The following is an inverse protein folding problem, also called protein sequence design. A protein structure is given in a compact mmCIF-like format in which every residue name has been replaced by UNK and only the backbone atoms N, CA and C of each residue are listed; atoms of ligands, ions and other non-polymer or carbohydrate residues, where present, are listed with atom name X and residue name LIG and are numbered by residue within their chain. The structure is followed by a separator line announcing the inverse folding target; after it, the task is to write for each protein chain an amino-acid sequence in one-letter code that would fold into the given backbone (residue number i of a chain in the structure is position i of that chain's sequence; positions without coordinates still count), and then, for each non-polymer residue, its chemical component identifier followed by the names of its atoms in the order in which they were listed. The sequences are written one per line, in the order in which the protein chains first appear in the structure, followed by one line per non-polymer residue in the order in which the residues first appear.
data_IF_805241089030
#
_entry.id   IF_805241089030
#
_cell.length_a   1.000
_cell.length_b   1.000
_cell.length_c   1.000
_cell.angle_alpha   90.00
_cell.angle_beta   90.00
_cell.angle_gamma   90.00
#
_symmetry.space_group_name_H-M   'P 1'
#
loop_
_entity.id
_entity.type
_entity.pdbx_description
1 polymer ?
#
# COMPACT_ATOMS: atom_id res chain seq x y z
N UNK A 1 5.49 75.14 -17.67
CA UNK A 1 4.80 74.33 -17.77
C UNK A 1 5.42 73.36 -18.39
N UNK A 2 6.03 73.30 -19.83
CA UNK A 2 6.32 71.99 -20.58
C UNK A 2 7.65 71.33 -20.26
N UNK A 3 8.21 71.97 -19.51
CA UNK A 3 9.71 71.12 -18.78
C UNK A 3 9.33 69.97 -17.77
N UNK A 4 8.10 70.01 -16.52
CA UNK A 4 8.23 69.33 -15.88
C UNK A 4 7.66 68.14 -16.27
N UNK A 5 6.49 68.27 -17.38
CA UNK A 5 5.83 66.72 -18.01
C UNK A 5 7.02 65.98 -19.06
N UNK A 6 7.71 66.42 -19.50
CA UNK A 6 9.04 65.79 -20.18
C UNK A 6 9.64 64.59 -19.11
N UNK A 7 9.92 65.33 -18.05
CA UNK A 7 10.86 64.83 -17.04
C UNK A 7 9.72 63.34 -16.26
N UNK A 8 8.74 63.24 -16.37
CA UNK A 8 7.85 62.49 -16.27
C UNK A 8 7.58 61.63 -17.18
N UNK A 9 7.58 61.68 -18.21
CA UNK A 9 7.73 60.46 -19.30
C UNK A 9 8.85 60.08 -19.41
N UNK A 10 10.20 60.83 -18.58
CA UNK A 10 11.19 59.49 -19.34
C UNK A 10 11.94 59.07 -17.79
N UNK A 11 10.84 58.55 -16.74
CA UNK A 11 10.99 57.96 -15.78
C UNK A 11 9.98 56.78 -15.60
N UNK A 12 9.04 56.93 -17.12
CA UNK A 12 7.72 56.03 -17.16
C UNK A 12 8.24 54.83 -18.40
N UNK A 13 9.05 55.11 -18.55
CA UNK A 13 9.48 54.19 -19.92
C UNK A 13 10.77 53.67 -19.56
N UNK A 14 11.38 53.11 -18.68
CA UNK A 14 11.99 52.31 -18.64
C UNK A 14 11.80 50.77 -17.94
N UNK A 15 11.37 50.31 -19.39
CA UNK A 15 10.92 48.52 -19.33
C UNK A 15 12.39 47.99 -18.59
N UNK A 16 12.51 47.51 -17.15
CA UNK A 16 12.93 46.61 -17.13
C UNK A 16 13.14 45.19 -18.02
N UNK A 17 13.89 45.33 -19.33
CA UNK A 17 14.41 44.64 -19.64
C UNK A 17 15.88 44.02 -18.77
N UNK A 18 15.41 43.09 -17.92
CA UNK A 18 16.44 42.40 -17.37
C UNK A 18 17.65 41.69 -18.57
N UNK A 19 18.31 42.09 -18.94
CA UNK A 19 19.32 41.51 -19.56
C UNK A 19 19.92 41.09 -18.88
N UNK A 20 20.22 39.78 -19.43
CA UNK A 20 21.28 38.62 -18.85
C UNK A 20 22.59 38.72 -18.65
N UNK A 21 22.94 39.17 -17.31
CA UNK A 21 24.17 39.34 -17.01
C UNK A 21 25.29 37.95 -17.01
N UNK A 22 26.30 38.39 -17.05
CA UNK A 22 27.66 37.37 -16.75
C UNK A 22 27.69 36.60 -15.27
N UNK A 23 27.09 37.78 -14.11
CA UNK A 23 26.48 37.10 -12.75
C UNK A 23 25.38 36.93 -12.56
N UNK A 24 25.18 35.41 -12.37
CA UNK A 24 24.13 34.73 -11.49
C UNK A 24 23.98 35.12 -10.74
N UNK A 25 22.36 35.26 -10.06
CA UNK A 25 21.73 35.92 -9.08
C UNK A 25 21.37 34.15 -8.39
N UNK A 26 21.38 34.56 -7.29
CA UNK A 26 21.23 33.75 -6.13
C UNK A 26 19.53 33.14 -6.32
N UNK A 27 19.22 32.33 -6.49
CA UNK A 27 17.47 31.58 -6.72
C UNK A 27 17.11 31.54 -8.33
N UNK A 28 18.02 31.94 -9.76
CA UNK A 28 18.40 31.79 -11.19
C UNK A 28 18.41 30.24 -10.69
N UNK A 29 19.58 29.92 -10.65
CA UNK A 29 19.58 28.22 -10.70
C UNK A 29 19.70 27.52 -9.28
N UNK A 30 19.24 26.11 -9.38
CA UNK A 30 19.14 25.37 -7.86
C UNK A 30 19.57 24.54 -8.40
N UNK A 31 20.14 23.68 -7.55
CA UNK A 31 20.25 21.62 -7.30
C UNK A 31 19.64 21.22 -6.18
N UNK A 32 18.88 20.63 -5.92
CA UNK A 32 18.08 20.07 -4.68
C UNK A 32 18.23 18.31 -5.28
N UNK A 33 18.57 17.44 -4.03
CA UNK A 33 18.26 16.23 -3.71
C UNK A 33 17.16 15.93 -2.79
N UNK A 34 16.35 15.48 -3.03
CA UNK A 34 14.80 15.07 -2.42
C UNK A 34 14.97 13.69 -2.41
N UNK A 35 14.82 13.06 -1.05
CA UNK A 35 15.06 11.60 -0.72
C UNK A 35 13.00 11.61 -0.89
N UNK A 36 12.43 10.78 -1.65
CA UNK A 36 11.01 10.46 -1.65
C UNK A 36 10.75 9.99 -0.14
N UNK A 37 9.63 10.39 0.40
CA UNK A 37 9.28 10.24 1.56
C UNK A 37 8.62 9.02 1.71
N UNK A 38 8.95 7.93 2.68
CA UNK A 38 9.17 6.43 3.10
C UNK A 38 7.67 6.97 3.94
N UNK A 39 7.06 5.95 3.80
CA UNK A 39 6.44 5.19 5.77
C UNK A 39 7.05 5.30 7.11
N UNK A 40 8.14 4.70 6.85
CA UNK A 40 9.43 4.37 7.67
C UNK A 40 10.27 4.96 7.36
N UNK A 41 11.28 4.45 9.01
CA UNK A 41 12.88 4.87 7.92
C UNK A 41 13.51 3.44 7.47
N UNK A 42 14.10 3.53 6.45
CA UNK A 42 14.49 2.08 5.63
C UNK A 42 15.26 1.24 6.89
N UNK A 43 15.45 0.13 6.36
CA UNK A 43 16.42 -1.00 6.87
C UNK A 43 17.55 -0.93 5.87
N UNK A 44 18.73 -1.92 6.39
CA UNK A 44 20.13 -1.94 5.24
C UNK A 44 18.94 -2.98 3.70
N UNK A 45 19.57 -2.74 3.15
CA UNK A 45 19.00 -3.18 1.81
C UNK A 45 17.34 -2.90 1.24
N UNK A 46 16.88 -1.67 1.93
CA UNK A 46 15.82 -1.70 1.73
C UNK A 46 15.54 -0.69 0.62
N UNK A 47 14.92 -0.22 -0.47
CA UNK A 47 15.09 0.94 -1.43
C UNK A 47 14.86 2.04 -0.78
N UNK A 48 15.66 3.11 -0.99
CA UNK A 48 15.45 4.29 -1.32
C UNK A 48 15.74 5.27 -2.11
N UNK A 49 14.48 6.14 -2.89
CA UNK A 49 13.95 6.55 -4.02
C UNK A 49 14.57 8.02 -3.65
N UNK A 50 15.52 8.76 -4.76
CA UNK A 50 16.28 9.64 -4.97
C UNK A 50 15.82 10.11 -6.00
N UNK A 51 15.33 11.82 -5.87
CA UNK A 51 14.92 12.72 -7.19
C UNK A 51 15.97 13.67 -6.47
N UNK A 52 17.01 14.01 -7.75
CA UNK A 52 17.87 14.75 -8.26
C UNK A 52 17.05 15.84 -9.11
N UNK A 53 16.82 16.94 -8.68
CA UNK A 53 16.20 18.03 -9.52
C UNK A 53 16.97 19.41 -9.28
N UNK A 54 16.96 19.65 -10.49
CA UNK A 54 18.03 21.05 -10.99
C UNK A 54 16.79 22.21 -11.62
N UNK A 55 16.62 23.69 -11.33
CA UNK A 55 16.05 24.18 -11.96
C UNK A 55 16.85 25.63 -12.09
N UNK A 56 16.31 25.70 -13.60
CA UNK A 56 17.12 26.38 -14.35
C UNK A 56 16.67 27.84 -14.88
N UNK A 57 16.80 29.47 -14.94
CA UNK A 57 16.14 30.37 -15.53
C UNK A 57 17.10 30.57 -16.15
N UNK A 58 18.00 30.34 -16.56
CA UNK A 58 18.98 30.60 -17.76
C UNK A 58 19.29 30.07 -18.97
N UNK A 59 19.83 30.50 -20.00
CA UNK A 59 19.79 29.85 -21.18
C UNK A 59 21.58 28.37 -20.80
N UNK A 60 20.67 27.38 -21.00
CA UNK A 60 22.61 26.26 -20.94
C UNK A 60 22.43 26.04 -21.87
N UNK A 61 23.78 25.92 -22.31
CA UNK A 61 24.14 25.41 -23.87
C UNK A 61 25.09 24.16 -23.32
N UNK A 62 25.53 23.95 -22.10
CA UNK A 62 25.84 22.41 -21.95
C UNK A 62 25.77 22.26 -20.60
N UNK A 63 25.41 21.03 -20.31
CA UNK A 63 25.66 20.83 -19.18
C UNK A 63 26.56 19.23 -18.42
N UNK A 64 26.65 18.98 -17.57
CA UNK A 64 27.37 17.95 -16.66
C UNK A 64 26.75 17.57 -15.09
N UNK A 65 26.07 16.25 -15.12
CA UNK A 65 25.97 16.02 -13.67
C UNK A 65 27.22 15.59 -13.26
N UNK A 66 28.22 16.02 -12.44
CA UNK A 66 28.94 15.27 -11.47
C UNK A 66 28.35 14.24 -10.59
N UNK A 67 28.21 12.92 -9.91
CA UNK A 67 27.87 12.21 -9.18
C UNK A 67 29.03 11.84 -8.22
N UNK A 68 28.76 12.18 -6.77
CA UNK A 68 29.66 12.06 -6.06
C UNK A 68 29.56 10.41 -5.56
N UNK A 69 30.63 10.22 -5.13
CA UNK A 69 30.83 9.09 -4.20
C UNK A 69 29.51 8.38 -3.25
N UNK A 70 28.58 8.15 -3.41
CA UNK A 70 27.87 7.42 -2.47
C UNK A 70 28.16 6.74 -1.24
N UNK A 71 29.30 6.69 -0.36
CA UNK A 71 29.66 6.03 0.56
C UNK A 71 28.57 5.34 1.22
N UNK A 72 28.89 3.67 1.63
CA UNK A 72 27.63 3.01 2.61
C UNK A 72 26.40 2.74 1.47
N UNK A 73 26.28 3.14 0.14
CA UNK A 73 24.99 3.11 -0.58
C UNK A 73 25.83 2.01 -1.85
N UNK A 74 24.56 1.03 -2.28
CA UNK A 74 24.56 0.67 -3.70
C UNK A 74 23.25 1.33 -4.41
N UNK A 75 23.75 1.45 -5.03
CA UNK A 75 22.92 2.37 -6.29
C UNK A 75 22.57 1.78 -7.70
N UNK A 76 21.47 2.57 -8.57
CA UNK A 76 21.18 2.31 -10.19
C UNK A 76 20.20 3.85 -10.25
N UNK A 77 20.62 3.88 -11.23
CA UNK A 77 19.85 5.43 -12.16
C UNK A 77 18.50 4.68 -12.95
N UNK A 78 17.40 5.39 -12.35
CA UNK A 78 16.08 4.90 -12.59
C UNK A 78 15.45 5.63 -14.06
N UNK A 79 16.47 5.22 -15.25
CA UNK A 79 16.22 5.54 -16.58
C UNK A 79 17.18 7.03 -16.85
N UNK A 80 16.78 7.21 -17.61
CA UNK A 80 17.54 8.31 -18.63
C UNK A 80 17.34 9.73 -17.59
N UNK A 81 18.01 10.77 -17.81
CA UNK A 81 18.04 12.12 -17.41
C UNK A 81 16.78 12.69 -18.21
N UNK A 82 16.33 13.36 -17.06
CA UNK A 82 14.88 14.17 -17.75
C UNK A 82 15.02 15.83 -18.32
N UNK A 83 14.62 16.38 -18.76
CA UNK A 83 14.68 17.57 -19.27
C UNK A 83 13.27 18.11 -19.69
N UNK A 84 12.47 19.31 -19.19
CA UNK A 84 11.57 19.97 -19.23
C UNK A 84 11.16 21.08 -18.50
N UNK A 85 10.85 22.12 -19.84
CA UNK A 85 10.14 22.87 -19.58
C UNK A 85 8.66 24.01 -18.44
N UNK A 86 9.08 24.02 -17.48
CA UNK A 86 7.82 24.67 -16.73
C UNK A 86 7.60 26.55 -16.80
N UNK A 87 6.94 26.97 -16.41
CA UNK A 87 6.58 28.48 -16.23
C UNK A 87 5.93 28.79 -15.40
N UNK A 88 6.89 29.20 -14.56
CA UNK A 88 6.61 29.96 -12.68
C UNK A 88 6.68 31.60 -12.70
N UNK A 89 5.67 32.24 -12.78
CA UNK A 89 5.35 33.76 -12.36
C UNK A 89 5.82 33.94 -14.12
N UNK A 90 5.23 33.42 -14.46
CA UNK A 90 5.69 34.03 -16.26
C UNK A 90 6.77 33.76 -16.79
N UNK A 91 7.70 33.42 -16.19
CA UNK A 91 9.12 33.32 -16.34
C UNK A 91 9.35 31.64 -16.60
N UNK A 92 9.77 31.88 -18.21
CA UNK A 92 10.25 29.83 -18.81
C UNK A 92 11.34 29.82 -17.21
N UNK A 93 11.27 28.39 -17.39
CA UNK A 93 12.32 27.48 -16.49
C UNK A 93 12.65 26.58 -16.77
N UNK A 94 13.65 26.01 -16.88
CA UNK A 94 14.13 24.51 -17.41
C UNK A 94 14.37 23.95 -16.56
N UNK A 95 13.70 22.73 -16.57
CA UNK A 95 13.92 21.65 -15.47
C UNK A 95 14.71 20.25 -15.87
N UNK A 96 15.69 20.05 -14.63
CA UNK A 96 16.58 18.75 -14.74
C UNK A 96 16.03 17.53 -14.11
N UNK A 97 15.73 16.47 -14.52
CA UNK A 97 15.26 15.24 -13.27
C UNK A 97 16.24 13.80 -13.35
N UNK A 98 16.54 13.59 -12.44
CA UNK A 98 17.20 12.49 -12.19
C UNK A 98 16.52 11.66 -11.47
N UNK A 99 16.61 10.41 -11.44
CA UNK A 99 15.71 9.37 -10.32
C UNK A 99 16.62 8.33 -10.03
N UNK A 100 16.97 7.75 -8.89
CA UNK A 100 17.63 6.87 -8.76
C UNK A 100 17.06 6.35 -7.16
N UNK A 101 17.30 4.76 -7.33
CA UNK A 101 17.09 3.99 -6.06
C UNK A 101 18.25 3.87 -5.28
N UNK A 102 18.53 4.16 -4.01
CA UNK A 102 19.59 4.15 -3.23
C UNK A 102 18.91 2.50 -2.45
N UNK A 103 20.38 1.79 -2.02
CA UNK A 103 20.55 1.14 -0.81
C UNK A 103 21.52 0.85 0.33
N UNK A 104 20.92 1.57 0.93
CA UNK A 104 21.88 1.57 2.48
C UNK A 104 22.63 -0.37 2.98
N UNK A 105 24.12 -0.20 2.71
CA UNK A 105 24.80 -1.46 3.21
C UNK A 105 24.92 -1.75 4.52
N UNK A 106 25.03 -0.72 5.63
CA UNK A 106 25.39 -0.51 6.93
C UNK A 106 24.12 0.46 7.33
N UNK A 107 23.87 -0.03 8.89
CA UNK A 107 23.29 0.22 9.54
C UNK A 107 23.85 1.83 9.97
N UNK A 108 22.72 2.89 10.38
CA UNK A 108 23.36 4.08 11.61
C UNK A 108 23.19 5.05 9.87
N UNK A 109 23.74 6.73 10.49
CA UNK A 109 23.98 7.87 10.04
C UNK A 109 24.53 7.96 8.41
N UNK A 110 23.59 7.63 7.51
CA UNK A 110 24.39 7.68 6.30
C UNK A 110 24.49 9.18 5.46
N UNK A 111 25.27 9.64 4.80
CA UNK A 111 25.12 11.06 4.22
C UNK A 111 25.09 11.01 2.40
N UNK A 112 24.12 11.13 1.74
CA UNK A 112 24.17 11.23 0.39
C UNK A 112 24.92 12.80 0.52
N UNK A 113 25.93 12.84 -0.27
CA UNK A 113 27.18 13.81 -0.62
C UNK A 113 26.69 15.01 -1.43
N UNK A 114 27.11 15.86 -2.01
CA UNK A 114 26.47 16.85 -2.76
C UNK A 114 26.82 16.59 -3.83
N UNK A 115 25.78 16.50 -5.02
CA UNK A 115 26.26 16.45 -6.35
C UNK A 115 26.30 17.74 -6.98
N UNK A 116 27.38 18.04 -8.01
CA UNK A 116 27.46 18.94 -8.53
C UNK A 116 27.32 19.21 -10.10
N UNK A 117 26.47 20.00 -10.35
CA UNK A 117 25.93 20.12 -11.80
C UNK A 117 26.81 21.19 -12.39
N UNK A 118 27.47 21.00 -13.33
CA UNK A 118 28.70 22.10 -14.20
C UNK A 118 27.61 21.96 -15.85
N UNK A 119 27.86 23.77 -15.35
CA UNK A 119 26.69 24.30 -16.61
C UNK A 119 27.61 24.68 -17.38
N UNK A 120 27.85 25.33 -18.51
CA UNK A 120 28.01 26.57 -19.56
C UNK A 120 26.49 27.05 -19.78
N UNK A 121 26.63 28.47 -19.75
CA UNK A 121 25.88 29.26 -19.73
C UNK A 121 25.84 30.36 -20.25
N UNK A 122 25.01 31.18 -20.97
CA UNK A 122 24.84 32.37 -22.66
C UNK A 122 24.24 33.53 -21.83
N UNK A 123 25.25 34.53 -21.37
CA UNK A 123 25.13 35.64 -21.18
C UNK A 123 24.20 36.56 -22.25
N UNK A 124 23.82 37.87 -22.25
CA UNK A 124 23.09 38.80 -23.09
C UNK A 124 24.09 38.66 -24.05
N UNK A 125 25.62 38.92 -23.91
CA UNK A 125 26.31 39.27 -25.13
C UNK A 125 26.51 37.89 -26.05
N UNK A 126 25.64 37.03 -25.43
CA UNK A 126 25.88 35.36 -26.24
C UNK A 126 27.26 34.90 -26.44
N UNK A 127 27.76 34.95 -25.07
CA UNK A 127 29.48 34.63 -24.55
C UNK A 127 29.01 33.61 -23.66
N UNK A 128 29.82 32.28 -23.54
CA UNK A 128 29.87 30.71 -23.13
C UNK A 128 30.21 31.47 -21.89
N UNK A 129 30.15 30.92 -20.61
CA UNK A 129 30.86 30.80 -19.85
C UNK A 129 30.01 29.90 -18.84
N UNK A 130 31.17 29.43 -18.08
CA UNK A 130 31.24 28.31 -16.86
C UNK A 130 30.56 28.66 -15.66
N UNK A 131 29.88 27.75 -15.00
CA UNK A 131 29.24 27.84 -13.71
C UNK A 131 28.61 26.69 -12.98
N UNK A 132 29.21 26.48 -11.52
CA UNK A 132 28.85 25.09 -10.84
C UNK A 132 27.56 25.23 -10.03
N UNK A 133 26.87 24.71 -10.04
CA UNK A 133 25.96 24.54 -8.59
C UNK A 133 25.87 23.16 -7.89
N UNK A 134 25.47 23.25 -6.60
CA UNK A 134 25.98 21.77 -6.25
C UNK A 134 24.59 22.12 -4.65
N UNK A 135 24.61 20.85 -5.18
CA UNK A 135 23.10 20.43 -4.01
C UNK A 135 23.25 20.53 -2.57
N UNK A 136 22.73 20.53 -1.46
CA UNK A 136 22.78 20.27 -0.28
C UNK A 136 23.13 18.76 0.11
N UNK A 137 24.14 18.68 1.19
CA UNK A 137 24.01 17.33 1.36
C UNK A 137 23.05 16.41 1.99
N UNK A 138 22.34 14.85 1.81
CA UNK A 138 20.96 14.86 2.76
C UNK A 138 21.69 13.88 3.41
N UNK A 139 21.31 13.63 4.93
CA UNK A 139 21.39 13.04 6.00
C UNK A 139 20.13 11.82 6.10
N UNK A 140 20.52 10.80 5.84
CA UNK A 140 19.37 9.47 6.32
C UNK A 140 20.09 8.77 7.56
N UNK A 141 18.77 8.45 8.30
CA UNK A 141 19.01 7.35 9.27
C UNK A 141 18.53 5.94 9.06
N UNK A 142 19.39 4.57 8.96
CA UNK A 142 19.43 3.92 8.50
C UNK A 142 19.24 2.53 9.76
N UNK A 143 18.50 1.70 9.61
CA UNK A 143 18.15 0.56 10.63
C UNK A 143 18.84 -0.30 10.71
N UNK A 144 19.13 -1.19 11.54
CA UNK A 144 19.55 -2.80 10.77
C UNK A 144 18.52 -3.78 10.14
N UNK A 145 19.04 -4.83 9.76
CA UNK A 145 18.12 -5.67 9.32
C UNK A 145 17.77 -6.49 10.19
N UNK A 146 16.18 -6.78 10.33
CA UNK A 146 15.44 -7.63 11.91
C UNK A 146 16.10 -8.81 11.19
N UNK A 147 16.61 -9.65 9.98
CA UNK A 147 16.96 -10.70 10.15
C UNK A 147 18.01 -11.00 9.57
N UNK A 148 18.70 -12.07 9.74
CA UNK A 148 20.60 -12.35 9.06
C UNK A 148 20.20 -12.06 7.53
N UNK A 149 21.90 -11.81 7.33
CA UNK A 149 22.14 -11.73 5.93
C UNK A 149 21.31 -13.03 4.95
N UNK A 150 21.49 -13.95 5.25
CA UNK A 150 21.21 -15.12 4.45
C UNK A 150 19.40 -15.34 4.26
N UNK A 151 19.04 -14.53 4.94
CA UNK A 151 17.32 -14.34 4.85
C UNK A 151 16.99 -12.98 4.46
N UNK A 152 17.83 -12.50 4.46
CA UNK A 152 17.28 -10.74 4.47
C UNK A 152 17.57 -10.23 2.76
N UNK A 153 15.83 -10.29 2.47
CA UNK A 153 15.36 -9.90 1.16
C UNK A 153 14.25 -8.68 1.29
N UNK A 154 14.73 -7.60 1.45
CA UNK A 154 13.37 -6.53 1.77
C UNK A 154 12.97 -5.86 0.23
N UNK A 155 11.85 -6.14 -0.25
CA UNK A 155 11.11 -6.03 -0.95
C UNK A 155 9.75 -5.81 -1.30
N UNK A 156 9.57 -4.91 -1.93
CA UNK A 156 7.64 -4.38 -2.01
C UNK A 156 7.01 -4.98 -2.62
N UNK A 157 7.25 -6.05 -3.22
CA UNK A 157 6.52 -6.91 -4.44
C UNK A 157 6.88 -7.97 -4.76
N UNK A 158 6.57 -8.92 -4.66
CA UNK A 158 6.93 -10.31 -5.31
C UNK A 158 6.05 -11.09 -5.81
N UNK A 159 6.15 -11.65 -7.18
CA UNK A 159 5.29 -12.30 -7.82
C UNK A 159 5.95 -13.19 -8.24
N UNK A 160 5.72 -15.24 -8.51
CA UNK A 160 6.33 -15.74 -8.82
C UNK A 160 5.54 -16.48 -9.57
N UNK A 161 6.07 -17.11 -11.03
CA UNK A 161 4.87 -17.90 -12.01
C UNK A 161 5.91 -19.06 -12.52
N UNK A 162 4.98 -20.15 -12.38
CA UNK A 162 5.92 -21.50 -12.45
C UNK A 162 4.93 -21.97 -13.94
N UNK A 163 6.03 -22.10 -14.93
CA UNK A 163 5.91 -22.47 -16.36
C UNK A 163 6.45 -23.81 -16.66
N UNK A 164 5.79 -24.80 -17.37
CA UNK A 164 5.77 -25.82 -17.67
C UNK A 164 6.04 -25.59 -19.35
N UNK A 165 7.22 -26.65 -20.06
CA UNK A 165 7.50 -26.92 -21.32
C UNK A 165 6.17 -27.68 -22.18
N UNK A 166 5.12 -28.32 -21.28
CA UNK A 166 4.29 -29.27 -21.95
C UNK A 166 4.16 -29.88 -20.29
N UNK A 167 2.73 -30.67 -20.41
CA UNK A 167 2.30 -31.28 -19.20
C UNK A 167 2.69 -32.14 -18.17
N UNK A 168 3.26 -31.79 -16.89
CA UNK A 168 4.23 -32.49 -15.97
C UNK A 168 3.60 -34.12 -15.83
N UNK A 169 2.68 -34.22 -15.84
CA UNK A 169 1.57 -35.39 -15.78
C UNK A 169 1.48 -36.38 -16.14
N UNK A 170 2.01 -36.03 -18.14
CA UNK A 170 1.40 -36.63 -19.26
C UNK A 170 3.08 -37.06 -19.90
N UNK A 171 4.09 -36.96 -19.60
CA UNK A 171 5.17 -36.96 -20.26
C UNK A 171 5.29 -38.71 -21.28
N UNK A 172 6.09 -38.45 -22.46
CA UNK A 172 6.32 -39.28 -23.49
C UNK A 172 7.35 -40.47 -22.93
N UNK A 173 7.12 -41.52 -22.83
CA UNK A 173 8.41 -42.30 -21.79
C UNK A 173 9.83 -42.04 -22.38
N UNK A 174 11.01 -42.16 -21.16
CA UNK A 174 12.34 -41.48 -21.47
C UNK A 174 11.91 -39.99 -21.40
N UNK A 175 10.91 -39.21 -21.87
CA UNK A 175 10.84 -37.31 -22.15
C UNK A 175 11.15 -37.01 -20.84
N UNK A 176 11.38 -35.90 -20.75
CA UNK A 176 11.81 -34.61 -19.56
C UNK A 176 10.58 -33.51 -19.92
N UNK A 177 10.75 -32.67 -19.38
CA UNK A 177 9.71 -31.46 -18.85
C UNK A 177 10.86 -29.98 -18.57
N UNK A 178 10.85 -29.39 -19.08
CA UNK A 178 10.96 -27.79 -19.09
C UNK A 178 10.35 -27.10 -17.86
N UNK A 179 10.77 -26.81 -16.53
CA UNK A 179 10.26 -26.13 -15.34
C UNK A 179 10.74 -25.02 -15.43
N UNK A 180 10.36 -23.81 -15.79
CA UNK A 180 10.56 -22.22 -15.46
C UNK A 180 9.99 -21.33 -14.50
N UNK A 181 10.60 -21.40 -13.45
CA UNK A 181 9.96 -20.43 -12.53
C UNK A 181 10.65 -18.90 -12.66
N UNK A 182 9.67 -17.99 -12.71
CA UNK A 182 10.17 -16.49 -13.17
C UNK A 182 9.70 -16.00 -11.75
N UNK A 183 11.09 -15.28 -11.15
CA UNK A 183 10.74 -14.64 -9.96
C UNK A 183 10.68 -13.01 -10.27
N UNK A 184 9.74 -12.46 -10.48
CA UNK A 184 9.87 -11.00 -9.95
C UNK A 184 9.61 -10.50 -9.01
N UNK A 185 10.95 -9.35 -8.33
CA UNK A 185 10.81 -8.81 -7.27
C UNK A 185 10.75 -7.03 -7.56
N UNK A 186 9.81 -6.28 -6.95
CA UNK A 186 9.72 -4.86 -7.29
C UNK A 186 10.36 -3.96 -5.77
N UNK A 187 11.40 -3.35 -5.95
CA UNK A 187 12.24 -2.88 -5.25
C UNK A 187 13.78 -3.07 -4.84
N UNK A 188 14.05 -4.05 -5.03
CA UNK A 188 15.42 -4.37 -5.21
C UNK A 188 16.18 -4.41 -6.54
N UNK A 189 17.70 -4.68 -6.09
CA UNK A 189 18.26 -4.52 -7.78
C UNK A 189 18.65 -6.14 -7.66
N UNK A 190 18.66 -6.50 -9.15
CA UNK A 190 18.84 -8.10 -9.44
C UNK A 190 20.14 -8.94 -8.61
N UNK A 191 21.33 -8.11 -7.95
CA UNK A 191 22.27 -8.97 -7.16
C UNK A 191 21.69 -9.02 -6.26
N UNK A 192 20.29 -8.53 -5.44
CA UNK A 192 19.86 -9.18 -4.27
C UNK A 192 19.00 -10.01 -4.43
N UNK A 193 18.33 -10.60 -5.71
CA UNK A 193 17.77 -12.23 -5.48
C UNK A 193 18.77 -13.19 -5.06
N UNK A 194 18.38 -14.33 -4.30
CA UNK A 194 18.66 -15.14 -4.18
C UNK A 194 18.79 -16.06 -5.38
N UNK A 195 20.47 -17.00 -5.37
CA UNK A 195 20.47 -17.44 -6.04
C UNK A 195 19.15 -18.88 -6.36
N UNK A 196 19.14 -19.30 -7.80
CA UNK A 196 18.33 -20.26 -7.89
C UNK A 196 18.82 -21.03 -7.26
N UNK A 197 17.51 -21.77 -6.24
CA UNK A 197 17.35 -22.87 -5.56
C UNK A 197 18.26 -24.60 -6.04
N UNK A 198 18.56 -25.20 -4.88
CA UNK A 198 18.48 -26.80 -5.55
C UNK A 198 17.13 -26.89 -5.41
N UNK A 199 16.48 -28.19 -6.82
CA UNK A 199 15.56 -28.69 -6.61
C UNK A 199 15.63 -30.01 -6.30
N UNK A 200 15.26 -30.34 -5.59
CA UNK A 200 15.48 -32.05 -4.90
C UNK A 200 14.24 -32.82 -5.09
N UNK A 201 14.66 -34.12 -5.93
CA UNK A 201 13.25 -35.62 -5.57
C UNK A 201 14.24 -36.53 -5.83
N UNK A 202 13.37 -37.66 -4.46
CA UNK A 202 13.74 -39.04 -4.45
C UNK A 202 13.75 -39.96 -5.88
N UNK A 203 12.75 -39.37 -6.70
CA UNK A 203 12.53 -40.14 -8.06
C UNK A 203 12.56 -39.58 -9.19
N UNK A 204 13.12 -38.13 -9.53
CA UNK A 204 13.38 -37.77 -10.98
C UNK A 204 14.82 -37.25 -10.49
N UNK A 205 15.59 -37.27 -12.00
CA UNK A 205 16.67 -36.55 -12.15
C UNK A 205 16.67 -35.23 -12.75
N UNK A 206 17.20 -34.60 -12.27
CA UNK A 206 16.63 -32.78 -12.42
C UNK A 206 18.30 -32.21 -12.66
N UNK A 207 17.88 -31.57 -13.70
CA UNK A 207 19.32 -30.82 -14.84
C UNK A 207 19.26 -29.65 -14.41
N UNK A 208 20.13 -28.71 -13.75
CA UNK A 208 19.45 -27.30 -13.78
C UNK A 208 19.68 -26.55 -15.03
N UNK A 209 19.59 -25.31 -15.27
CA UNK A 209 20.27 -24.88 -16.27
C UNK A 209 20.54 -23.45 -15.79
N UNK A 210 21.70 -22.61 -16.60
CA UNK A 210 22.32 -21.01 -16.28
C UNK A 210 21.19 -20.31 -15.98
N UNK A 211 21.11 -19.50 -14.74
CA UNK A 211 20.25 -18.49 -14.82
C UNK A 211 20.29 -17.23 -15.06
N UNK A 212 18.96 -16.62 -15.58
CA UNK A 212 19.34 -15.50 -15.90
C UNK A 212 18.64 -14.23 -15.32
N UNK A 213 19.20 -13.35 -15.15
CA UNK A 213 18.51 -11.94 -14.25
C UNK A 213 18.95 -11.19 -15.15
N UNK A 214 17.17 -9.99 -15.26
CA UNK A 214 16.98 -8.68 -16.05
C UNK A 214 16.80 -7.72 -14.79
N UNK A 215 16.35 -6.82 -15.13
CA UNK A 215 16.61 -5.48 -14.59
C UNK A 215 15.66 -4.90 -15.69
N UNK A 216 13.68 -4.34 -14.74
CA UNK A 216 12.77 -3.16 -15.40
C UNK A 216 13.03 -1.88 -14.59
N UNK A 217 13.17 -1.11 -15.25
CA UNK A 217 13.30 0.52 -14.33
C UNK A 217 12.11 0.99 -14.54
N UNK A 218 11.61 0.79 -13.09
CA UNK A 218 9.81 1.43 -12.78
C UNK A 218 9.92 2.85 -12.24
N UNK A 219 8.95 3.35 -12.57
CA UNK A 219 8.71 4.92 -11.78
C UNK A 219 8.86 4.82 -10.21
N UNK A 220 8.57 3.23 -9.64
CA UNK A 220 8.66 3.15 -8.25
C UNK A 220 9.92 2.29 -7.66
N UNK A 221 10.78 2.15 -8.61
CA UNK A 221 11.58 1.22 -8.11
C UNK A 221 11.96 0.25 -9.44
N UNK A 222 13.39 -0.30 -9.33
CA UNK A 222 13.99 -1.03 -9.88
C UNK A 222 13.00 -2.30 -9.05
N UNK A 223 12.69 -3.05 -10.38
CA UNK A 223 12.20 -4.78 -10.54
C UNK A 223 13.09 -5.87 -10.54
N UNK A 224 13.77 -6.24 -10.16
CA UNK A 224 14.38 -7.68 -10.37
C UNK A 224 13.77 -8.72 -10.85
N UNK A 225 13.69 -9.39 -11.96
CA UNK A 225 13.49 -10.51 -12.72
C UNK A 225 14.84 -11.73 -12.68
N UNK A 226 14.21 -12.99 -12.51
CA UNK A 226 15.24 -14.29 -12.43
C UNK A 226 14.45 -15.06 -13.00
N UNK A 227 15.16 -15.91 -13.76
CA UNK A 227 14.85 -16.88 -14.26
C UNK A 227 15.57 -18.21 -14.32
N UNK A 228 14.79 -19.16 -13.54
CA UNK A 228 15.35 -20.36 -12.77
C UNK A 228 14.55 -21.32 -13.72
N UNK A 229 15.32 -22.07 -14.15
CA UNK A 229 15.09 -23.76 -15.18
C UNK A 229 15.66 -24.44 -14.87
N UNK A 230 15.04 -25.79 -14.85
CA UNK A 230 15.13 -26.81 -14.70
C UNK A 230 14.78 -28.25 -15.34
N UNK A 231 14.90 -28.70 -16.63
CA UNK A 231 14.92 -30.22 -16.86
C UNK A 231 14.54 -31.26 -15.98
N UNK A 232 13.47 -31.87 -15.58
CA UNK A 232 13.05 -33.18 -14.83
C UNK A 232 13.03 -33.88 -15.92
N UNK A 233 12.92 -35.19 -15.61
CA UNK A 233 12.99 -36.71 -16.00
C UNK A 233 12.35 -37.38 -14.90
N UNK A 234 11.30 -38.37 -14.94
CA UNK A 234 11.30 -38.96 -14.10
C UNK A 234 12.28 -40.22 -14.09
N UNK A 235 13.03 -40.64 -13.39
CA UNK A 235 14.23 -41.64 -12.65
C UNK A 235 13.44 -43.16 -12.82
N UNK A 236 12.57 -43.29 -12.80
CA UNK A 236 11.52 -44.74 -12.62
C UNK A 236 10.77 -44.75 -13.42
N UNK A 237 10.08 -46.20 -13.59
CA UNK A 237 9.32 -45.86 -15.29
C UNK A 237 7.75 -45.88 -15.16
N UNK A 238 7.68 -44.48 -13.70
CA UNK A 238 5.82 -44.56 -13.95
C UNK A 238 5.87 -42.79 -13.46
N UNK A 239 6.20 -42.32 -12.12
CA UNK A 239 6.43 -41.25 -11.66
C UNK A 239 6.96 -40.20 -10.93
N UNK A 240 7.60 -39.17 -10.77
CA UNK A 240 8.55 -38.75 -9.89
C UNK A 240 7.92 -37.95 -9.33
N UNK A 241 8.02 -37.11 -7.63
CA UNK A 241 7.42 -35.79 -7.06
C UNK A 241 8.93 -34.99 -6.99
N UNK A 242 8.89 -34.09 -7.28
CA UNK A 242 9.75 -32.89 -7.16
C UNK A 242 8.90 -32.09 -5.93
N UNK A 243 10.07 -32.29 -5.08
CA UNK A 243 10.11 -31.09 -3.53
C UNK A 243 9.22 -30.14 -3.69
N UNK A 244 8.70 -29.31 -2.77
CA UNK A 244 8.55 -28.03 -2.56
C UNK A 244 10.22 -27.40 -2.13
N UNK A 245 10.05 -26.06 -2.43
CA UNK A 245 10.80 -25.03 -1.82
C UNK A 245 10.30 -23.62 -1.86
N UNK A 246 11.08 -22.64 -0.75
CA UNK A 246 10.27 -21.79 -0.20
C UNK A 246 11.67 -20.43 -0.16
N UNK A 247 10.40 -19.19 -0.20
CA UNK A 247 11.52 -18.09 -0.54
C UNK A 247 10.70 -17.14 0.75
N UNK A 248 11.87 -16.75 1.53
CA UNK A 248 11.29 -15.45 2.64
C UNK A 248 12.11 -14.35 1.90
N UNK A 249 11.27 -13.64 2.93
CA UNK A 249 11.29 -12.27 2.45
C UNK A 249 10.24 -11.27 3.01
N UNK A 250 11.18 -10.02 3.13
CA UNK A 250 10.54 -8.86 4.43
C UNK A 250 9.69 -7.80 3.65
N UNK A 251 8.17 -8.06 3.74
CA UNK A 251 7.39 -6.94 2.92
C UNK A 251 7.68 -5.81 3.41
N UNK A 252 8.63 -4.88 2.67
CA UNK A 252 9.12 -3.18 3.26
C UNK A 252 7.09 -2.23 2.97
N UNK A 253 6.62 -2.80 2.83
CA UNK A 253 4.90 -2.38 3.02
C UNK A 253 4.04 -2.12 3.83
N UNK A 254 4.32 -4.19 4.22
CA UNK A 254 3.36 -4.11 5.47
C UNK A 254 4.25 -4.13 6.80
N UNK A 255 5.52 -3.90 6.78
CA UNK A 255 6.44 -4.03 7.21
C UNK A 255 6.76 -5.89 8.22
N UNK A 256 6.22 -6.68 7.64
CA UNK A 256 6.57 -7.92 8.29
C UNK A 256 7.59 -8.83 7.14
N UNK A 257 7.75 -10.11 8.04
CA UNK A 257 8.56 -11.18 7.44
C UNK A 257 7.13 -11.84 6.73
N UNK A 258 7.51 -12.51 5.68
CA UNK A 258 6.62 -13.41 4.71
C UNK A 258 7.30 -14.64 4.00
N UNK A 259 6.57 -16.01 3.78
CA UNK A 259 7.33 -17.11 3.24
C UNK A 259 6.22 -16.87 1.74
N UNK A 260 6.65 -17.39 0.86
CA UNK A 260 6.16 -17.95 -0.22
C UNK A 260 6.76 -19.27 -0.85
N UNK A 261 5.84 -20.56 -0.56
CA UNK A 261 5.73 -22.18 -0.55
C UNK A 261 5.37 -22.38 -2.48
N UNK A 262 6.34 -22.94 -2.86
CA UNK A 262 6.27 -23.41 -4.37
C UNK A 262 5.93 -25.26 -3.75
N UNK A 263 4.96 -25.29 -4.51
CA UNK A 263 4.32 -26.59 -3.84
C UNK A 263 4.98 -28.12 -4.63
N UNK A 264 5.12 -28.84 -4.15
CA UNK A 264 5.46 -29.90 -4.79
C UNK A 264 5.06 -30.53 -6.04
N UNK A 265 5.42 -31.07 -6.98
CA UNK A 265 4.46 -31.32 -8.25
C UNK A 265 4.72 -32.65 -8.70
N UNK A 266 4.13 -33.53 -8.88
CA UNK A 266 4.01 -35.13 -9.64
C UNK A 266 4.58 -34.43 -11.38
N UNK A 267 5.73 -35.58 -11.55
CA UNK A 267 5.84 -35.33 -12.81
C UNK A 267 5.66 -36.73 -13.56
N UNK A 268 4.97 -37.06 -14.63
CA UNK A 268 5.01 -38.49 -14.60
C UNK A 268 4.83 -38.93 -16.36
N UNK A 269 4.87 -40.51 -16.41
CA UNK A 269 4.94 -40.75 -17.77
C UNK A 269 3.83 -40.95 -17.90
N UNK A 270 2.28 -40.56 -19.39
CA UNK A 270 1.07 -41.06 -19.88
C UNK A 270 1.14 -42.48 -19.26
N UNK A 271 -0.30 -42.21 -19.02
CA UNK A 271 -0.51 -44.16 -18.83
C UNK A 271 -0.96 -44.38 -17.71
N UNK A 272 -0.05 -43.78 -16.57
CA UNK A 272 0.53 -43.89 -15.34
C UNK A 272 -0.69 -42.73 -14.33
N UNK A 273 -1.80 -43.39 -14.02
CA UNK A 273 -2.21 -43.25 -12.91
C UNK A 273 -2.09 -43.26 -12.00
N UNK A 274 -2.25 -42.08 -10.72
CA UNK A 274 -1.66 -41.62 -9.33
C UNK A 274 -1.80 -43.00 -8.73
N UNK A 275 -0.90 -44.38 -8.44
CA UNK A 275 -1.06 -45.11 -7.48
C UNK A 275 -1.11 -44.88 -6.16
N UNK A 276 -2.86 -44.52 -6.18
CA UNK A 276 -2.81 -43.59 -4.70
C UNK A 276 -3.93 -42.75 -5.06
N UNK A 277 -5.09 -43.23 -5.03
CA UNK A 277 -6.51 -42.83 -4.92
C UNK A 277 -6.80 -44.18 -5.29
N UNK A 278 -6.68 -44.92 -3.77
CA UNK A 278 -7.85 -46.13 -3.29
C UNK A 278 -9.30 -44.96 -3.80
N UNK A 279 -10.02 -45.16 -5.03
CA UNK A 279 -11.28 -44.61 -5.15
C UNK A 279 -11.76 -44.49 -4.12
N UNK A 280 -12.08 -43.62 -3.52
CA UNK A 280 -12.53 -42.63 -1.85
C UNK A 280 -14.25 -43.21 -2.91
N UNK A 281 -14.92 -44.37 -2.22
CA UNK A 281 -16.07 -44.37 -2.84
C UNK A 281 -16.70 -43.02 -3.03
N UNK A 282 -17.22 -42.95 -4.72
CA UNK A 282 -18.12 -41.03 -4.58
C UNK A 282 -18.57 -41.36 -3.57
N UNK A 283 -18.75 -40.14 -2.81
CA UNK A 283 -19.40 -40.39 -1.42
C UNK A 283 -20.79 -40.67 -2.08
N UNK A 284 -21.94 -41.68 -1.82
CA UNK A 284 -22.92 -42.15 -2.05
C UNK A 284 -23.84 -40.79 -1.78
N UNK A 285 -23.54 -40.21 -2.87
CA UNK A 285 -24.74 -38.74 -3.47
C UNK A 285 -26.16 -39.15 -2.72
N UNK A 286 -26.12 -38.69 -1.56
CA UNK A 286 -27.83 -39.16 -0.21
C UNK A 286 -28.60 -38.26 -1.27
N UNK A 287 -29.60 -39.96 -2.04
CA UNK A 287 -30.78 -39.60 -3.01
C UNK A 287 -31.74 -37.84 -2.43
N UNK A 288 -31.46 -36.83 -2.21
CA UNK A 288 -32.11 -35.85 -2.06
C UNK A 288 -33.35 -35.97 -2.95
N UNK A 289 -34.18 -36.58 -2.19
CA UNK A 289 -35.85 -36.49 -3.41
C UNK A 289 -35.85 -35.11 -4.28
N UNK A 290 -35.43 -34.73 -5.25
CA UNK A 290 -35.31 -33.60 -6.03
C UNK A 290 -37.22 -32.64 -5.31
N UNK A 291 -38.23 -33.46 -4.89
CA UNK A 291 -39.52 -32.99 -4.04
C UNK A 291 -38.69 -32.05 -2.67
N UNK A 292 -38.23 -32.74 -2.10
CA UNK A 292 -37.41 -32.30 -0.70
C UNK A 292 -36.70 -30.92 -1.05
N UNK A 293 -36.09 -31.24 -1.80
CA UNK A 293 -34.94 -29.56 -2.74
C UNK A 293 -35.80 -28.39 -2.80
N UNK A 294 -36.71 -28.81 -3.90
CA UNK A 294 -37.31 -27.93 -4.42
C UNK A 294 -38.48 -27.41 -3.45
N UNK A 295 -39.00 -28.54 -2.06
CA UNK A 295 -40.18 -27.85 -1.30
C UNK A 295 -39.03 -26.88 -0.12
N UNK A 296 -38.07 -26.96 0.16
CA UNK A 296 -36.84 -26.76 1.21
C UNK A 296 -36.54 -25.21 0.59
N UNK A 297 -36.10 -25.31 -0.76
CA UNK A 297 -36.09 -23.84 -1.89
C UNK A 297 -37.16 -22.67 -1.34
N UNK A 298 -38.52 -23.31 -2.15
CA UNK A 298 -40.10 -22.79 -2.07
C UNK A 298 -39.70 -21.97 -0.76
N UNK A 299 -39.70 -22.69 0.01
CA UNK A 299 -39.92 -22.23 2.02
C UNK A 299 -39.49 -21.46 2.58
N UNK A 300 -37.62 -21.23 2.00
CA UNK A 300 -36.55 -20.65 2.17
C UNK A 300 -37.54 -19.41 1.29
N UNK A 301 -37.34 -19.22 -0.22
CA UNK A 301 -37.48 -18.30 -0.49
C UNK A 301 -38.93 -17.24 -0.17
N UNK A 302 -40.27 -17.96 0.41
CA UNK A 302 -41.23 -17.30 0.54
C UNK A 302 -41.49 -16.89 2.30
N UNK A 303 -40.13 -17.67 3.67
CA UNK A 303 -40.24 -16.99 4.16
C UNK A 303 -38.81 -15.25 4.44
N UNK A 304 -37.88 -15.91 3.18
CA UNK A 304 -36.74 -14.96 3.17
C UNK A 304 -37.87 -13.32 2.45
N UNK A 305 -39.18 -13.73 1.19
CA UNK A 305 -39.70 -12.20 1.09
C UNK A 305 -40.57 -11.95 2.03
N UNK A 306 -41.02 -12.94 3.05
CA UNK A 306 -42.25 -12.36 4.03
C UNK A 306 -41.45 -11.65 4.99
N UNK A 307 -40.26 -12.02 5.37
CA UNK A 307 -39.28 -10.82 6.05
C UNK A 307 -38.88 -9.96 5.56
N UNK A 308 -38.57 -9.61 4.17
CA UNK A 308 -38.50 -8.45 3.95
C UNK A 308 -39.56 -7.85 3.28
N UNK A 309 -40.53 -8.04 2.98
CA UNK A 309 -42.10 -7.41 3.50
C UNK A 309 -42.62 -7.14 4.47
N UNK A 310 -42.43 -7.60 5.81
CA UNK A 310 -42.88 -7.84 6.86
C UNK A 310 -41.45 -6.28 8.24
N UNK A 311 -40.50 -6.22 6.92
CA UNK A 311 -39.59 -5.53 7.57
C UNK A 311 -40.20 -4.12 7.28
N UNK A 312 -40.76 -3.49 6.79
CA UNK A 312 -41.02 -2.03 6.58
C UNK A 312 -42.69 -1.75 7.00
N UNK A 313 -43.32 -2.68 7.82
CA UNK A 313 -44.42 -2.20 8.64
C UNK A 313 -44.50 -3.21 9.93
N UNK A 314 -43.45 -2.82 10.66
CA UNK A 314 -43.84 -2.98 12.19
C UNK A 314 -45.45 -2.98 12.45
N UNK A 315 -46.34 -3.96 12.42
CA UNK A 315 -47.95 -3.20 12.87
C UNK A 315 -47.71 -2.03 14.09
N UNK A 316 -48.01 -1.40 13.00
CA UNK A 316 -48.75 0.08 14.43
C UNK A 316 -48.80 -0.25 15.86
N UNK A 317 -49.85 -1.72 16.19
CA UNK A 317 -50.36 -1.95 17.45
C UNK A 317 -49.16 -3.15 18.40
N UNK A 318 -47.68 -3.41 17.55
CA UNK A 318 -47.06 -3.95 18.23
C UNK A 318 -45.97 -3.05 19.35
N UNK A 319 -45.90 -1.87 18.09
CA UNK A 319 -44.83 -0.45 18.72
C UNK A 319 -45.74 0.11 20.16
N UNK A 320 -47.18 0.33 19.31
CA UNK A 320 -48.12 0.88 20.91
C UNK A 320 -47.94 -0.01 21.83
N UNK A 321 -47.92 -1.47 21.68
CA UNK A 321 -48.18 -2.53 23.25
C UNK A 321 -46.35 -2.09 23.39
N UNK A 322 -45.47 -1.90 22.77
CA UNK A 322 -43.88 -2.23 23.55
C UNK A 322 -43.70 -0.43 24.04
N UNK A 323 -44.57 0.79 24.04
CA UNK A 323 -44.41 1.56 24.79
C UNK A 323 -45.11 1.77 25.66
N UNK A 324 -45.84 0.98 25.88
CA UNK A 324 -47.00 0.80 27.06
C UNK A 324 -46.54 0.40 28.42
N UNK A 325 -45.87 -1.37 27.47
CA UNK A 325 -44.62 -1.87 28.78
C UNK A 325 -43.71 -0.49 28.99
N UNK A 326 -43.17 0.01 28.58
CA UNK A 326 -42.19 0.67 28.90
C UNK A 326 -42.43 2.00 29.98
N UNK A 327 -43.88 2.48 29.42
CA UNK A 327 -44.22 3.34 30.75
C UNK A 327 -44.81 2.43 31.73
N UNK A 328 -45.30 1.38 31.90
CA UNK A 328 -45.48 0.69 33.25
C UNK A 328 -44.05 0.18 33.88
N UNK A 329 -42.93 0.11 33.36
CA UNK A 329 -42.04 -0.29 33.93
C UNK A 329 -41.56 0.76 34.22
N UNK A 330 -41.46 2.27 33.42
CA UNK A 330 -40.91 3.38 34.30
C UNK A 330 -41.84 4.03 35.93
N UNK A 331 -43.00 3.68 35.59
CA UNK A 331 -44.12 3.98 36.91
C UNK A 331 -43.51 2.53 37.94
N UNK A 332 -43.38 1.67 37.51
CA UNK A 332 -42.90 0.52 38.73
C UNK A 332 -41.62 1.20 39.34
N UNK A 333 -40.43 1.56 38.80
CA UNK A 333 -39.55 2.00 38.70
C UNK A 333 -39.73 3.36 39.63
N UNK A 334 -40.24 3.92 39.34
CA UNK A 334 -40.66 4.97 40.63
C UNK A 334 -41.53 5.29 41.37
N UNK A 335 -42.21 3.71 42.01
CA UNK A 335 -42.90 3.27 42.91
C UNK A 335 -41.83 2.69 43.78
N UNK A 336 -40.83 1.57 43.36
CA UNK A 336 -39.64 1.10 43.96
C UNK A 336 -38.43 1.53 44.43
N UNK A 337 -38.27 3.05 43.64
CA UNK A 337 -37.26 3.71 44.10
C UNK A 337 -36.10 3.21 42.83
N UNK A 338 -36.18 2.04 41.75
CA UNK A 338 -35.30 1.45 40.92
C UNK A 338 -34.78 2.59 39.88
N UNK A 339 -33.81 3.73 40.08
CA UNK A 339 -33.63 5.09 39.04
C UNK A 339 -33.03 3.90 37.92
N UNK A 340 -32.29 2.91 38.40
CA UNK A 340 -31.78 1.99 37.24
C UNK A 340 -32.78 1.95 35.97
N UNK A 341 -33.42 1.49 36.28
CA UNK A 341 -35.10 0.85 35.67
C UNK A 341 -35.70 1.73 35.29
N UNK A 342 -35.93 2.59 36.00
CA UNK A 342 -36.32 4.32 35.46
C UNK A 342 -35.41 4.50 34.20
N UNK A 343 -34.32 4.28 34.33
CA UNK A 343 -33.17 5.24 33.64
C UNK A 343 -33.48 4.49 32.34
N UNK A 344 -33.41 2.91 31.99
CA UNK A 344 -33.64 1.87 31.44
C UNK A 344 -35.07 2.12 30.12
N UNK A 345 -36.36 2.30 31.07
CA UNK A 345 -37.71 2.80 30.34
C UNK A 345 -37.54 3.69 29.81
N UNK A 346 -36.95 5.04 30.25
CA UNK A 346 -36.50 6.35 29.91
C UNK A 346 -35.90 6.20 28.58
N UNK A 347 -35.07 5.72 28.31
CA UNK A 347 -34.46 5.49 27.40
C UNK A 347 -34.89 5.02 26.18
N UNK A 348 -35.58 3.69 25.91
CA UNK A 348 -36.55 3.59 25.39
C UNK A 348 -37.77 4.35 25.02
N UNK A 349 -38.27 4.68 25.61
CA UNK A 349 -39.04 6.09 25.73
C UNK A 349 -38.60 7.08 24.37
N UNK A 350 -37.52 7.21 24.96
CA UNK A 350 -37.09 8.60 24.24
C UNK A 350 -36.30 8.53 23.04
N UNK A 351 -35.99 7.01 22.54
CA UNK A 351 -35.59 6.81 21.33
C UNK A 351 -36.72 6.75 20.56
N UNK A 352 -37.99 5.99 21.35
CA UNK A 352 -39.22 5.97 19.71
C UNK A 352 -40.02 7.52 19.90
N UNK A 353 -39.56 8.60 20.73
CA UNK A 353 -40.47 9.99 20.39
C UNK A 353 -39.27 11.04 19.45
N UNK A 354 -40.35 11.76 18.79
CA UNK A 354 -39.46 13.07 18.42
C UNK A 354 -38.88 13.61 19.28
N UNK A 355 -36.94 14.04 19.04
CA UNK A 355 -36.53 14.61 19.52
C UNK A 355 -37.02 15.44 20.63
N UNK A 356 -36.77 15.94 21.21
CA UNK A 356 -36.86 17.10 22.72
C UNK A 356 -36.15 17.52 23.46
N UNK A 357 -35.19 18.59 23.53
CA UNK A 357 -34.67 19.27 24.76
C UNK A 357 -35.14 19.21 25.40
N UNK A 358 -35.88 19.24 26.19
CA UNK A 358 -36.38 19.28 27.78
C UNK A 358 -35.97 17.87 27.94
N UNK A 359 -36.31 16.77 27.04
CA UNK A 359 -36.18 15.29 28.18
C UNK A 359 -34.69 14.57 27.97
N UNK A 360 -33.53 15.82 27.14
CA UNK A 360 -32.33 15.53 27.53
C UNK A 360 -31.87 16.08 28.61
N UNK A 361 -32.15 17.09 29.07
CA UNK A 361 -32.46 18.05 30.66
C UNK A 361 -32.97 17.20 32.00
N UNK A 362 -34.02 16.55 31.40
CA UNK A 362 -34.85 15.36 32.75
C UNK A 362 -34.03 14.23 32.78
N UNK A 363 -33.11 13.46 31.58
CA UNK A 363 -32.66 12.44 31.77
C UNK A 363 -30.70 12.62 32.17
N UNK A 364 -30.45 14.15 31.80
CA UNK A 364 -29.14 14.00 32.66
C UNK A 364 -28.93 14.34 33.92
N UNK A 365 -30.30 14.73 34.72
CA UNK A 365 -30.81 14.99 36.29
C UNK A 365 -31.46 13.76 36.66
N UNK A 366 -31.46 12.66 35.93
CA UNK A 366 -31.65 11.24 36.58
C UNK A 366 -30.23 10.35 36.37
N UNK A 367 -29.81 10.69 35.75
CA UNK A 367 -27.70 10.46 35.33
C UNK A 367 -27.27 10.94 36.84
N UNK A 368 -27.30 11.99 36.73
CA UNK A 368 -27.10 12.53 38.28
C UNK A 368 -26.95 12.09 39.97
N UNK A 369 -28.50 11.71 39.50
CA UNK A 369 -28.96 10.92 40.44
C UNK A 369 -28.53 9.35 40.92
N UNK A 370 -27.89 8.82 39.70
CA UNK A 370 -27.53 7.80 39.43
C UNK A 370 -26.24 7.68 39.97
N UNK A 371 -25.67 8.16 39.54
CA UNK A 371 -24.04 8.48 39.00
C UNK A 371 -23.05 9.46 39.98
N UNK A 372 -24.08 10.35 39.82
CA UNK A 372 -23.43 11.72 40.95
C UNK A 372 -22.80 11.32 42.34
N UNK A 373 -21.79 11.98 42.75
CA UNK A 373 -20.99 11.85 43.82
C UNK A 373 -21.71 12.26 45.32
N UNK A 374 -22.84 12.52 44.98
CA UNK A 374 -24.10 12.75 46.09
C UNK A 374 -25.40 12.73 46.26
N UNK A 375 -26.07 11.55 46.54
CA UNK A 375 -27.59 11.44 46.21
C UNK A 375 -27.94 12.36 47.04
N UNK A 376 -28.70 13.26 46.05
CA UNK A 376 -29.32 14.64 46.38
C UNK A 376 -31.11 14.29 46.76
N UNK A 377 -31.99 14.07 47.12
CA UNK A 377 -33.18 13.92 46.99
C UNK A 377 -34.00 13.65 45.62
N UNK A 378 -33.65 12.82 44.70
CA UNK A 378 -34.37 12.44 43.40
C UNK A 378 -35.98 12.01 43.75
N UNK A 379 -36.52 12.98 43.59
CA UNK A 379 -38.28 13.18 43.30
C UNK A 379 -38.70 11.73 41.79
N UNK A 380 -38.37 10.92 42.01
CA UNK A 380 -38.40 9.70 41.09
C UNK A 380 -40.03 10.14 40.60
N UNK A 381 -41.51 10.39 41.16
CA UNK A 381 -42.80 10.65 40.79
C UNK A 381 -42.66 11.98 39.70
N UNK A 382 -41.78 13.01 40.62
CA UNK A 382 -42.12 13.87 40.05
C UNK A 382 -40.99 14.21 38.81
N UNK A 383 -39.82 13.38 37.90
CA UNK A 383 -39.57 12.92 37.05
C UNK A 383 -40.18 12.28 36.19
N UNK A 384 -41.32 11.36 36.88
CA UNK A 384 -42.05 10.46 35.62
C UNK A 384 -42.58 11.48 35.00
N UNK A 385 -43.72 12.02 36.05
CA UNK A 385 -44.64 13.08 35.50
C UNK A 385 -44.27 13.91 34.33
N UNK A 386 -42.98 14.65 34.97
CA UNK A 386 -42.61 15.71 33.75
C UNK A 386 -42.34 14.42 32.65
N UNK A 387 -41.05 13.48 32.60
CA UNK A 387 -40.89 12.95 31.48
C UNK A 387 -41.83 12.00 30.70
N UNK A 388 -42.82 12.05 31.05
CA UNK A 388 -44.09 11.66 30.14
C UNK A 388 -45.29 12.57 29.79
N UNK A 389 -44.98 14.10 30.36
CA UNK A 389 -45.48 15.22 29.43
C UNK A 389 -44.62 15.35 28.09
N UNK A 390 -43.62 15.11 28.25
CA UNK A 390 -42.67 15.39 27.11
C UNK A 390 -42.60 14.30 26.13
N UNK A 391 -43.71 13.29 25.87
CA UNK A 391 -43.23 12.09 25.01
C UNK A 391 -44.54 12.44 24.49
#
# INVERSE_FOLDING_TARGET
MKRVLALILLILSAPLAAAQTDTVTEGELSLTVTVEPGAATPYVGELVLVTIHGRYTRHIARESLAQPELDGFSWMQLGYDYWYDTTVRGKKVKNFRRRMALFPQRAGRLTIAPYVHKLDLIDSANRWFPHEIRSAPVTIEVLPAPAPPDRWLPLKRLEISDQWSNPPDQLAPGAGVLRVIRVEATGIAPEMLPPMPDLTSPSADIFPHPEKRLVELSPDGPVAIAFWRWTIRPGGPVSAIVEPFSLDYYDTLARVPRRVTISPTRVAYAGVAPAGDTAAEPPVAGALHRGAVLGGLGAGVLLGLGGLLAGRALPRRAQMAARLRLRAALRHGARSGDLALMRRAAAGLDQSAAPDPARAVLLRALDCAIYGRAPGAFDAAAFRCRFLATL
#
